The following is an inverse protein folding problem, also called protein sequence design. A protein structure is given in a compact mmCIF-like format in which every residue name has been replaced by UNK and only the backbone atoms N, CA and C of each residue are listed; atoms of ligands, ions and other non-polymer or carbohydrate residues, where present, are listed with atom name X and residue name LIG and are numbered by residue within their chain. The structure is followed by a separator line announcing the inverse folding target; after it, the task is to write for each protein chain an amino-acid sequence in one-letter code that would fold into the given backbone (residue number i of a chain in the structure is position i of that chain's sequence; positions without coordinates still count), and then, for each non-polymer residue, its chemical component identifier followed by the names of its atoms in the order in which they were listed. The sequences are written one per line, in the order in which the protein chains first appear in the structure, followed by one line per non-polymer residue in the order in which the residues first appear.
data_IF_918900161326
#
_entry.id   IF_918900161326
#
_cell.length_a   1.000
_cell.length_b   1.000
_cell.length_c   1.000
_cell.angle_alpha   90.00
_cell.angle_beta   90.00
_cell.angle_gamma   90.00
#
_symmetry.space_group_name_H-M   'P 1'
#
loop_
_entity.id
_entity.type
_entity.pdbx_description
1 polymer ?
#
# COMPACT_ATOMS: atom_id res chain seq x y z
N UNK A 1 24.70 -1.95 -6.33
CA UNK A 1 23.79 -1.60 -7.25
C UNK A 1 22.18 -1.17 -7.44
N UNK A 2 22.25 0.05 -8.55
CA UNK A 2 21.09 1.01 -8.45
C UNK A 2 20.32 0.39 -9.51
N UNK A 3 18.87 0.32 -8.74
CA UNK A 3 17.71 -0.02 -9.22
C UNK A 3 16.84 1.33 -9.73
N UNK A 4 16.38 1.77 -10.77
CA UNK A 4 15.26 2.66 -11.39
C UNK A 4 14.12 2.22 -11.38
N UNK A 5 13.32 2.73 -10.47
CA UNK A 5 12.02 2.01 -9.91
C UNK A 5 10.73 3.21 -10.41
N UNK A 6 9.63 2.48 -10.82
CA UNK A 6 8.72 3.32 -11.11
C UNK A 6 7.01 2.48 -10.83
N UNK A 7 6.09 3.53 -10.28
CA UNK A 7 5.04 3.51 -9.31
C UNK A 7 4.40 4.35 -9.83
N UNK A 8 2.90 3.68 -10.35
CA UNK A 8 1.93 4.46 -11.31
C UNK A 8 0.63 3.51 -11.12
N UNK A 9 0.32 2.69 -9.88
CA UNK A 9 -0.91 1.98 -10.05
C UNK A 9 -2.08 2.28 -9.43
N UNK A 10 -2.48 3.36 -8.88
CA UNK A 10 -3.72 4.34 -8.64
C UNK A 10 -3.47 5.91 -9.42
N UNK A 11 -2.72 6.95 -8.37
CA UNK A 11 -2.92 8.11 -8.46
C UNK A 11 -1.83 9.16 -7.58
N UNK A 12 -1.16 7.78 -8.03
CA UNK A 12 0.65 8.74 -7.58
C UNK A 12 1.39 8.13 -8.56
N UNK A 13 1.97 8.88 -9.81
CA UNK A 13 3.05 8.70 -10.17
C UNK A 13 4.52 8.75 -9.74
N UNK A 14 5.01 8.12 -9.39
CA UNK A 14 6.60 7.84 -8.30
C UNK A 14 7.68 7.29 -9.21
N UNK A 15 8.88 7.98 -9.09
CA UNK A 15 9.59 7.17 -9.84
C UNK A 15 11.08 7.67 -8.95
N UNK A 16 12.17 6.46 -8.38
CA UNK A 16 13.25 6.32 -7.47
C UNK A 16 14.35 5.91 -8.15
N UNK A 17 15.47 6.37 -7.49
CA UNK A 17 16.79 5.47 -7.19
C UNK A 17 17.16 4.81 -6.48
N UNK A 18 17.32 3.47 -6.22
CA UNK A 18 17.31 2.65 -4.65
C UNK A 18 18.67 2.16 -5.28
N UNK A 19 19.41 2.21 -4.16
CA UNK A 19 20.55 1.88 -4.35
C UNK A 19 20.76 0.35 -3.03
N UNK A 20 21.13 -0.99 -3.43
CA UNK A 20 21.43 -2.38 -2.46
C UNK A 20 20.09 -2.00 -1.99
N UNK A 21 18.74 -2.25 -2.67
CA UNK A 21 17.23 -2.40 -2.15
C UNK A 21 17.01 -1.75 -0.39
N UNK A 22 18.23 -1.15 0.16
CA UNK A 22 18.30 -0.16 1.01
C UNK A 22 18.40 1.15 1.59
N UNK A 23 18.97 2.34 0.54
CA UNK A 23 19.67 3.27 0.49
C UNK A 23 18.59 4.05 -0.47
N UNK A 24 18.00 5.00 -0.10
CA UNK A 24 16.89 5.53 -1.55
C UNK A 24 18.02 6.64 -1.96
N UNK A 25 18.32 7.09 -2.84
CA UNK A 25 18.83 8.05 -3.11
C UNK A 25 18.33 9.31 -3.80
N UNK A 26 17.29 8.70 -4.42
CA UNK A 26 15.93 9.92 -5.04
C UNK A 26 14.80 8.95 -4.61
N UNK A 27 13.24 9.70 -4.46
CA UNK A 27 12.38 9.36 -4.66
C UNK A 27 11.26 10.72 -5.09
N UNK A 28 11.05 10.76 -6.58
CA UNK A 28 10.20 11.96 -6.81
C UNK A 28 8.80 11.41 -7.39
N UNK A 29 8.31 11.76 -6.21
CA UNK A 29 6.29 11.47 -6.73
C UNK A 29 5.35 12.79 -6.89
N UNK A 30 4.52 12.97 -8.27
CA UNK A 30 3.62 13.83 -8.36
C UNK A 30 2.28 12.73 -8.18
N UNK A 31 1.48 13.49 -7.23
CA UNK A 31 0.16 13.26 -6.64
C UNK A 31 -0.83 13.68 -7.72
N UNK A 32 -1.98 13.15 -7.77
CA UNK A 32 -2.75 13.66 -8.23
C UNK A 32 -4.42 13.72 -7.56
N UNK A 33 -4.13 13.69 -6.23
CA UNK A 33 -5.11 13.94 -5.18
C UNK A 33 -5.61 14.75 -5.18
N UNK A 34 -5.28 16.06 -5.42
CA UNK A 34 -6.34 17.63 -5.51
C UNK A 34 -6.99 17.42 -6.42
N UNK A 35 -6.45 16.79 -7.54
CA UNK A 35 -7.33 16.60 -9.24
C UNK A 35 -9.02 15.71 -8.99
N UNK A 36 -8.18 14.55 -8.10
CA UNK A 36 -9.72 13.89 -7.56
C UNK A 36 -10.37 13.95 -6.84
N UNK A 37 -9.77 14.82 -5.71
CA UNK A 37 -10.85 15.25 -4.77
C UNK A 37 -12.18 16.18 -5.74
N UNK A 38 -11.25 16.73 -6.69
CA UNK A 38 -12.62 17.39 -7.63
C UNK A 38 -13.98 16.17 -8.02
N UNK A 39 -13.35 14.91 -8.11
CA UNK A 39 -14.50 14.35 -8.37
C UNK A 39 -15.33 13.04 -7.13
N UNK A 40 -14.54 13.79 -5.81
CA UNK A 40 -14.83 12.68 -5.03
C UNK A 40 -14.19 11.70 -4.52
N UNK A 41 -12.91 11.17 -5.80
CA UNK A 41 -12.30 10.07 -5.30
C UNK A 41 -11.70 9.80 -7.00
N UNK A 42 -10.96 8.68 -6.83
CA UNK A 42 -10.05 8.44 -8.12
C UNK A 42 -10.90 8.20 -9.72
N UNK A 43 -10.57 8.62 -10.26
CA UNK A 43 -10.85 8.61 -11.61
C UNK A 43 -10.22 7.83 -13.04
N UNK A 44 -10.19 6.73 -13.14
CA UNK A 44 -8.96 5.66 -13.49
C UNK A 44 -8.48 6.61 -15.02
N UNK A 45 -9.31 6.68 -15.93
CA UNK A 45 -8.95 7.15 -17.05
C UNK A 45 -8.26 8.34 -16.77
N UNK A 46 -8.52 9.59 -16.40
CA UNK A 46 -7.70 10.73 -15.70
C UNK A 46 -6.53 10.00 -15.36
N UNK A 47 -6.65 9.36 -14.09
CA UNK A 47 -5.29 8.91 -13.47
C UNK A 47 -3.98 8.43 -14.34
N UNK A 48 -4.53 7.29 -15.88
CA UNK A 48 -3.38 6.93 -16.65
C UNK A 48 -3.01 8.11 -17.77
N UNK A 49 -4.11 9.03 -17.76
CA UNK A 49 -4.02 10.15 -18.71
C UNK A 49 -2.49 10.82 -18.44
N UNK A 50 -2.81 11.12 -17.10
CA UNK A 50 -1.84 12.03 -15.97
C UNK A 50 -0.20 11.44 -15.50
N UNK A 51 -0.38 9.86 -15.78
CA UNK A 51 0.55 9.47 -15.48
C UNK A 51 1.68 9.11 -17.16
N UNK A 52 0.87 9.76 -17.96
CA UNK A 52 1.64 9.60 -19.48
C UNK A 52 2.44 11.17 -19.02
N UNK A 53 1.27 12.30 -19.13
CA UNK A 53 1.99 13.37 -18.61
C UNK A 53 3.34 13.58 -17.71
N UNK A 54 3.02 13.09 -16.61
CA UNK A 54 4.22 13.02 -15.73
C UNK A 54 5.67 11.87 -15.35
N UNK A 55 5.39 11.06 -16.19
CA UNK A 55 6.55 10.36 -16.02
C UNK A 55 8.08 10.58 -16.62
N UNK A 56 8.14 10.80 -17.82
CA UNK A 56 9.01 11.48 -18.01
C UNK A 56 10.15 12.39 -17.56
N UNK A 57 9.17 13.54 -16.87
CA UNK A 57 9.95 14.36 -16.02
C UNK A 57 10.41 14.18 -15.03
N UNK A 58 9.46 12.96 -14.34
CA UNK A 58 10.02 12.51 -12.90
C UNK A 58 11.15 11.66 -13.17
N UNK A 59 11.02 10.86 -14.27
CA UNK A 59 12.30 10.07 -14.31
C UNK A 59 13.93 11.05 -14.37
N UNK A 60 13.52 12.20 -15.34
CA UNK A 60 14.42 12.94 -15.67
C UNK A 60 14.97 13.79 -13.54
N UNK A 61 13.96 14.16 -13.43
CA UNK A 61 14.21 14.35 -11.98
C UNK A 61 14.71 13.21 -11.00
N UNK A 62 14.38 12.12 -10.89
CA UNK A 62 14.85 11.21 -9.97
C UNK A 62 16.33 10.86 -10.46
N UNK A 63 16.69 10.66 -11.70
CA UNK A 63 18.02 10.97 -11.63
C UNK A 63 18.85 11.58 -11.26
N UNK A 64 18.06 13.43 -11.73
CA UNK A 64 19.13 14.25 -11.37
C UNK A 64 19.62 14.39 -9.93
N UNK A 65 18.78 14.14 -8.89
CA UNK A 65 18.21 13.91 -7.17
C UNK A 65 19.39 13.18 -7.35
N UNK A 66 19.10 12.25 -7.52
CA UNK A 66 20.26 10.51 -7.27
C UNK A 66 21.58 11.10 -7.75
N UNK A 67 22.43 12.31 -8.39
CA UNK A 67 23.28 12.64 -8.93
C UNK A 67 24.00 11.40 -9.84
N UNK A 68 22.87 10.77 -10.67
CA UNK A 68 23.23 9.61 -11.50
C UNK A 68 22.78 10.07 -12.60
N UNK A 69 23.78 9.00 -13.40
CA UNK A 69 23.43 9.22 -15.13
C UNK A 69 22.00 7.81 -15.67
N UNK A 70 21.74 7.47 -16.23
CA UNK A 70 21.25 6.46 -17.29
C UNK A 70 21.71 5.24 -17.28
N UNK A 71 23.55 5.20 -17.53
CA UNK A 71 24.54 4.46 -17.23
C UNK A 71 24.78 3.91 -16.14
N UNK A 72 24.50 4.63 -15.05
CA UNK A 72 25.01 3.95 -13.95
C UNK A 72 23.83 3.47 -13.22
N UNK A 73 22.50 3.17 -13.90
CA UNK A 73 21.60 1.85 -13.76
C UNK A 73 22.13 0.84 -14.12
N UNK A 74 21.29 -0.71 -13.20
CA UNK A 74 21.75 -1.60 -13.17
C UNK A 74 20.81 -2.47 -13.34
N UNK A 75 19.43 -1.94 -13.20
CA UNK A 75 18.35 -2.79 -13.38
C UNK A 75 17.08 -1.55 -13.26
N UNK A 76 16.02 -1.77 -14.06
CA UNK A 76 14.74 -1.21 -14.24
C UNK A 76 13.76 -2.12 -13.01
N UNK A 77 13.09 -1.43 -12.19
CA UNK A 77 11.66 -2.30 -11.54
C UNK A 77 10.73 -1.43 -11.78
N UNK A 78 9.66 -2.10 -11.93
CA UNK A 78 8.25 -1.36 -11.91
C UNK A 78 7.22 -2.21 -11.33
N UNK A 79 5.71 -1.54 -10.60
CA UNK A 79 5.11 -1.72 -10.22
C UNK A 79 4.23 -3.15 -11.53
N UNK A 80 3.68 -3.94 -11.41
CA UNK A 80 2.71 -5.06 -12.74
C UNK A 80 1.32 -5.23 -12.27
N UNK A 81 1.34 -5.39 -10.81
CA UNK A 81 -0.04 -5.55 -9.91
C UNK A 81 0.05 -5.65 -8.62
N UNK A 82 -1.26 -5.40 -8.22
CA UNK A 82 -2.52 -5.25 -8.60
C UNK A 82 -2.78 -3.31 -8.75
N UNK A 83 -3.83 -3.27 -9.66
CA UNK A 83 -3.82 -1.58 -9.88
C UNK A 83 -4.85 -0.93 -10.57
N UNK A 84 -4.98 0.25 -10.51
CA UNK A 84 -6.11 0.84 -11.80
C UNK A 84 -5.28 0.03 -13.61
N UNK A 85 -5.88 -0.49 -13.95
CA UNK A 85 -5.24 -1.24 -15.40
C UNK A 85 -4.93 -0.50 -16.13
N UNK A 86 -5.05 0.92 -16.23
CA UNK A 86 -4.82 1.81 -17.14
C UNK A 86 -3.61 2.57 -16.72
N UNK A 87 -3.69 2.62 -15.47
CA UNK A 87 -2.21 3.32 -14.79
C UNK A 87 -1.43 2.50 -14.91
N UNK A 88 -1.61 1.01 -14.42
CA UNK A 88 -0.80 0.31 -14.21
C UNK A 88 -0.01 0.59 -15.47
N UNK A 89 -0.37 -0.03 -17.26
CA UNK A 89 -0.23 -0.13 -18.41
C UNK A 89 0.85 1.03 -18.61
N UNK A 90 0.33 2.27 -18.37
CA UNK A 90 1.34 3.69 -18.37
C UNK A 90 2.67 3.46 -17.78
N UNK A 91 3.25 2.84 -16.69
CA UNK A 91 4.26 2.73 -16.10
C UNK A 91 5.02 1.57 -16.45
N UNK A 92 4.41 0.45 -16.32
CA UNK A 92 5.24 -0.79 -17.10
C UNK A 92 5.51 -0.22 -18.28
N UNK A 93 4.73 0.10 -19.43
CA UNK A 93 4.91 -0.24 -20.89
C UNK A 93 6.37 1.42 -20.27
N UNK A 94 6.51 2.65 -20.25
CA UNK A 94 7.36 3.26 -20.12
C UNK A 94 8.10 2.56 -19.68
N UNK A 95 8.58 1.71 -18.27
CA UNK A 95 9.35 1.03 -17.65
C UNK A 95 10.16 0.09 -18.72
N UNK A 96 9.66 -0.38 -19.29
CA UNK A 96 9.82 -1.86 -20.54
C UNK A 96 10.83 -1.14 -21.87
N UNK A 97 10.34 0.15 -21.71
CA UNK A 97 11.01 1.07 -22.97
C UNK A 97 12.38 1.29 -22.34
N UNK A 98 12.33 1.81 -21.17
CA UNK A 98 13.48 2.26 -20.59
C UNK A 98 14.57 1.22 -20.26
N UNK A 99 14.18 0.13 -19.68
CA UNK A 99 14.82 -1.00 -19.42
C UNK A 99 15.64 -2.00 -20.75
N UNK A 100 14.95 -1.27 -22.00
CA UNK A 100 15.26 -1.91 -23.20
C UNK A 100 16.10 -0.94 -23.90
N UNK A 101 15.92 0.01 -23.76
CA UNK A 101 16.97 1.38 -24.22
C UNK A 101 18.46 1.56 -23.65
N UNK A 102 18.08 0.95 -22.41
CA UNK A 102 19.67 0.64 -21.15
C UNK A 102 20.42 -0.45 -21.71
N UNK A 103 19.37 -1.86 -22.28
CA UNK A 103 20.12 -2.73 -22.21
C UNK A 103 20.20 -3.68 -20.62
N UNK A 104 19.12 -3.33 -19.76
CA UNK A 104 19.12 -4.20 -18.54
C UNK A 104 18.11 -4.85 -18.32
N UNK A 105 17.64 -5.96 -16.71
CA UNK A 105 16.89 -6.27 -16.49
C UNK A 105 15.95 -5.38 -15.95
N UNK A 106 14.39 -5.75 -16.74
CA UNK A 106 13.56 -5.69 -16.13
C UNK A 106 12.65 -6.50 -14.75
N UNK A 107 12.32 -6.06 -13.83
CA UNK A 107 11.84 -6.53 -12.54
C UNK A 107 10.36 -6.04 -12.17
N UNK A 108 9.47 -7.09 -12.52
CA UNK A 108 7.91 -6.86 -11.84
C UNK A 108 8.57 -6.97 -10.12
N UNK A 109 7.44 -5.62 -10.39
CA UNK A 109 7.34 -5.78 -8.24
C UNK A 109 5.90 -6.22 -8.64
N UNK A 110 5.27 -6.61 -7.29
CA UNK A 110 3.79 -6.88 -6.78
C UNK A 110 3.63 -5.08 -5.96
N UNK A 111 2.89 -4.24 -6.14
CA UNK A 111 3.14 -3.46 -5.46
C UNK A 111 2.70 -3.65 -4.02
N UNK A 112 2.05 -4.73 -3.36
CA UNK A 112 1.76 -4.63 -1.69
C UNK A 112 2.97 -5.21 -1.31
N UNK A 113 3.97 -5.81 -2.59
CA UNK A 113 5.12 -6.37 -2.14
C UNK A 113 5.91 -5.38 -1.70
N UNK A 114 6.30 -4.23 -2.62
CA UNK A 114 6.62 -2.97 -2.19
C UNK A 114 6.29 -2.10 -1.10
N UNK A 115 5.03 -1.95 -0.55
CA UNK A 115 4.12 -1.73 0.45
C UNK A 115 4.99 -2.41 1.54
N UNK A 116 5.42 -3.26 1.73
CA UNK A 116 5.86 -4.19 3.01
C UNK A 116 7.51 -3.93 2.77
N UNK A 117 8.13 -3.80 2.09
CA UNK A 117 9.43 -3.69 1.59
C UNK A 117 9.82 -1.69 1.93
N UNK A 118 8.92 -1.15 1.34
CA UNK A 118 9.18 0.14 2.12
C UNK A 118 9.92 0.52 3.46
N UNK A 119 9.50 -0.58 4.42
CA UNK A 119 9.83 -0.98 6.02
C UNK A 119 11.47 -1.17 5.44
N UNK A 120 11.68 -1.82 4.41
CA UNK A 120 13.61 -1.90 4.96
C UNK A 120 14.39 -0.66 4.32
N UNK A 121 13.65 0.19 3.83
CA UNK A 121 14.44 1.25 4.08
C UNK A 121 14.36 2.01 4.96
N UNK A 122 13.06 2.14 6.17
CA UNK A 122 13.33 2.53 7.05
C UNK A 122 13.94 1.98 8.52
N UNK A 123 14.07 0.82 7.86
CA UNK A 123 14.60 -0.29 9.24
C UNK A 123 15.90 -0.78 8.74
N UNK A 124 17.10 -0.64 8.29
CA UNK A 124 18.31 -1.77 8.16
C UNK A 124 18.91 -3.13 8.59
N UNK A 125 18.03 -2.97 9.99
CA UNK A 125 18.02 -3.79 10.82
C UNK A 125 16.99 -4.84 10.43
N UNK A 126 15.76 -4.55 9.36
CA UNK A 126 14.55 -5.44 9.54
C UNK A 126 14.87 -6.34 8.65
N UNK A 127 14.89 -7.89 8.95
CA UNK A 127 14.52 -9.11 7.64
C UNK A 127 13.91 -9.77 8.24
N UNK A 128 13.12 -11.06 6.96
CA UNK A 128 12.51 -12.05 7.15
C UNK A 128 13.15 -13.11 8.15
N UNK A 129 12.30 -13.95 8.95
CA UNK A 129 10.59 -13.87 8.90
C UNK A 129 9.64 -12.76 9.80
N UNK A 130 8.98 -12.16 9.28
CA UNK A 130 8.11 -11.54 10.09
C UNK A 130 6.38 -11.30 9.66
N UNK A 131 5.52 -10.88 10.43
CA UNK A 131 4.27 -10.77 9.47
C UNK A 131 3.91 -9.43 9.73
N UNK A 132 3.07 -9.28 8.24
CA UNK A 132 2.88 -7.91 7.98
C UNK A 132 1.48 -7.80 7.95
N UNK A 133 1.23 -6.48 8.46
CA UNK A 133 -0.39 -5.78 8.24
C UNK A 133 -0.17 -4.93 7.49
N UNK A 134 -0.94 -5.02 6.28
CA UNK A 134 -0.72 -4.22 4.80
C UNK A 134 -2.35 -3.54 5.02
N UNK A 135 -2.14 -2.50 4.80
CA UNK A 135 -3.39 -1.50 4.59
C UNK A 135 -3.22 -0.21 3.83
N UNK A 136 -3.46 -0.10 2.73
CA UNK A 136 -3.91 0.75 1.59
C UNK A 136 -5.23 1.38 1.38
N UNK A 137 -5.43 1.92 0.07
CA UNK A 137 -6.90 2.36 -0.30
C UNK A 137 -7.46 1.18 -0.92
N UNK A 138 -6.47 0.17 -1.55
CA UNK A 138 -7.35 -0.72 -2.45
C UNK A 138 -7.44 -2.37 -1.69
N UNK A 139 -6.03 -2.60 -0.57
CA UNK A 139 -5.69 -4.07 0.07
C UNK A 139 -6.16 -3.97 1.44
N UNK A 140 -6.20 -4.69 2.10
CA UNK A 140 -6.40 -5.05 3.41
C UNK A 140 -5.82 -6.36 3.60
N UNK A 141 -4.42 -6.83 4.15
CA UNK A 141 -3.84 -7.97 4.24
C UNK A 141 -3.09 -8.76 5.53
N UNK A 142 -2.83 -9.57 6.14
CA UNK A 142 -2.38 -10.12 6.86
C UNK A 142 -1.21 -11.13 6.00
N UNK A 143 0.01 -10.88 5.98
CA UNK A 143 0.78 -11.56 5.09
C UNK A 143 2.37 -12.00 5.99
N UNK A 144 2.17 -13.53 6.12
CA UNK A 144 3.50 -13.96 6.67
C UNK A 144 4.63 -13.69 5.77
N UNK A 145 5.49 -12.98 6.03
CA UNK A 145 6.43 -13.07 4.95
C UNK A 145 7.93 -13.78 5.76
N UNK A 146 7.77 -14.85 5.13
CA UNK A 146 8.69 -15.95 5.04
C UNK A 146 10.69 -15.95 4.98
N UNK A 147 10.66 -15.11 3.55
CA UNK A 147 11.60 -14.56 2.82
C UNK A 147 11.12 -13.33 2.29
N UNK A 148 12.14 -12.48 1.89
CA UNK A 148 11.88 -11.46 1.08
C UNK A 148 11.40 -11.78 -0.26
N UNK A 149 11.33 -12.97 -0.66
CA UNK A 149 10.53 -13.16 -2.14
C UNK A 149 9.30 -14.07 -1.69
N UNK A 150 9.29 -14.95 -0.54
CA UNK A 150 8.37 -15.77 -0.21
C UNK A 150 7.63 -15.66 0.60
N UNK A 151 5.98 -15.11 0.01
CA UNK A 151 5.23 -14.54 1.69
C UNK A 151 4.10 -15.08 0.93
N UNK A 152 3.34 -14.98 1.95
CA UNK A 152 1.57 -16.40 2.13
C UNK A 152 1.07 -15.12 2.65
N UNK A 153 -0.29 -15.48 2.25
CA UNK A 153 -1.55 -14.36 2.53
C UNK A 153 -1.87 -15.50 3.82
N UNK A 154 -2.75 -14.43 4.57
CA UNK A 154 -2.83 -15.38 5.92
C UNK A 154 -4.39 -14.66 6.22
N UNK A 155 -4.59 -13.78 5.85
CA UNK A 155 -5.64 -13.13 6.09
C UNK A 155 -6.19 -11.83 5.27
N UNK A 156 -7.66 -11.83 5.11
CA UNK A 156 -7.73 -10.65 3.87
C UNK A 156 -8.80 -9.42 4.32
N UNK A 157 -9.13 -8.67 3.72
CA UNK A 157 -10.63 -8.30 4.07
C UNK A 157 -11.41 -9.13 2.98
N UNK A 158 -12.91 -9.19 2.63
CA UNK A 158 -13.55 -9.81 2.49
C UNK A 158 -14.76 -9.29 1.65
N UNK A 159 -14.40 -7.66 1.61
CA UNK A 159 -14.88 -6.60 0.93
C UNK A 159 -14.01 -5.48 0.64
N UNK A 160 -14.84 -4.13 1.10
CA UNK A 160 -14.02 -2.85 1.08
C UNK A 160 -12.38 -3.10 1.87
N UNK A 161 -11.43 -1.80 1.38
CA UNK A 161 -10.20 -2.08 1.81
C UNK A 161 -9.75 -0.98 3.25
N UNK A 162 -9.87 -0.94 4.63
CA UNK A 162 -9.40 -0.09 5.54
C UNK A 162 -9.68 1.11 5.01
N UNK A 163 -8.34 1.36 4.17
CA UNK A 163 -8.36 2.79 3.18
C UNK A 163 -9.64 3.22 2.74
N UNK A 164 -9.87 2.57 1.51
CA UNK A 164 -11.16 2.94 1.06
C UNK A 164 -12.39 3.00 2.42
N UNK A 165 -13.17 2.04 2.99
CA UNK A 165 -13.91 2.90 3.70
C UNK A 165 -13.58 3.65 4.51
N UNK A 166 -12.41 4.49 4.76
CA UNK A 166 -12.16 5.50 5.14
C UNK A 166 -12.21 6.47 4.59
N UNK A 167 -11.95 6.82 3.03
CA UNK A 167 -12.36 7.69 2.42
C UNK A 167 -13.83 7.79 1.83
N UNK A 168 -14.35 6.41 2.06
CA UNK A 168 -15.94 6.50 1.84
C UNK A 168 -16.70 7.38 2.91
N UNK A 169 -16.74 6.44 4.57
CA UNK A 169 -16.74 7.51 5.71
C UNK A 169 -16.46 9.09 5.67
N UNK A 170 -15.38 9.24 5.12
CA UNK A 170 -15.12 10.82 5.10
C UNK A 170 -15.84 11.33 4.23
N UNK A 171 -16.22 11.17 3.02
CA UNK A 171 -16.99 11.82 2.25
C UNK A 171 -18.61 12.01 2.66
N UNK A 172 -18.93 10.91 3.47
CA UNK A 172 -20.48 11.04 4.22
C UNK A 172 -20.19 12.54 5.02
N UNK A 173 -19.03 12.47 5.93
CA UNK A 173 -18.82 13.26 7.04
C UNK A 173 -18.47 14.95 6.00
N UNK A 174 -18.69 14.75 4.64
CA UNK A 174 -18.30 16.18 3.54
C UNK A 174 -16.96 16.51 3.96
N UNK A 175 -15.89 15.37 4.16
CA UNK A 175 -14.71 15.83 3.61
C UNK A 175 -13.97 15.66 2.39
N UNK A 176 -13.00 16.26 2.34
CA UNK A 176 -12.29 16.00 1.16
C UNK A 176 -11.85 14.64 0.75
N UNK A 177 -11.25 13.97 -0.53
CA UNK A 177 -10.56 13.21 -1.05
C UNK A 177 -8.56 13.62 -1.07
N UNK A 178 -8.08 12.72 -0.23
CA UNK A 178 -8.18 11.63 0.12
C UNK A 178 -8.82 11.56 1.74
N UNK A 179 -10.10 10.61 2.35
CA UNK A 179 -9.72 11.16 3.40
C UNK A 179 -9.29 10.57 4.81
N UNK A 180 -8.38 9.76 4.88
CA UNK A 180 -7.90 9.34 5.66
C UNK A 180 -7.37 10.38 6.68
N UNK A 181 -6.19 11.09 6.04
CA UNK A 181 -6.11 12.16 7.15
C UNK A 181 -6.70 13.24 7.67
N UNK A 182 -7.88 13.60 7.15
CA UNK A 182 -8.41 14.61 7.47
C UNK A 182 -9.54 14.13 8.68
N UNK A 183 -10.01 12.86 8.22
CA UNK A 183 -10.59 11.81 9.04
C UNK A 183 -10.09 11.81 10.62
N UNK A 184 -8.28 11.23 10.62
CA UNK A 184 -7.40 11.20 11.92
C UNK A 184 -7.43 12.21 12.29
N UNK A 185 -7.63 13.77 11.82
CA UNK A 185 -7.76 14.53 12.37
C UNK A 185 -8.48 15.04 13.40
N UNK A 186 -9.56 14.97 12.38
CA UNK A 186 -10.99 14.97 13.12
C UNK A 186 -11.39 14.46 14.40
N UNK A 187 -10.86 13.16 14.54
CA UNK A 187 -11.01 12.14 15.24
C UNK A 187 -10.46 12.34 16.51
N UNK A 188 -8.75 13.25 16.43
CA UNK A 188 -7.97 13.73 17.77
C UNK A 188 -9.07 14.54 18.52
N UNK A 189 -9.99 15.15 17.97
CA UNK A 189 -10.61 16.55 18.35
C UNK A 189 -12.11 15.82 19.25
N UNK A 190 -12.14 14.61 19.44
CA UNK A 190 -12.83 13.98 20.65
C UNK A 190 -12.44 12.85 21.14
N UNK A 191 -13.32 12.66 22.41
CA UNK A 191 -12.74 11.55 23.24
C UNK A 191 -13.53 9.83 22.76
N UNK A 192 -14.60 10.16 22.19
CA UNK A 192 -15.23 8.97 21.27
C UNK A 192 -16.14 8.52 22.26
N UNK A 193 -17.14 7.46 22.11
CA UNK A 193 -17.51 6.33 23.25
C UNK A 193 -19.15 7.27 22.81
N UNK A 194 -19.15 7.80 21.75
CA UNK A 194 -21.06 7.90 21.77
C UNK A 194 -21.56 7.08 20.84
N UNK A 195 -20.66 6.66 19.66
CA UNK A 195 -21.57 5.74 18.73
C UNK A 195 -21.03 4.19 18.61
N UNK A 196 -22.17 3.73 19.10
CA UNK A 196 -21.83 2.48 18.73
C UNK A 196 -21.85 1.41 17.16
N UNK A 197 -20.54 1.28 16.75
CA UNK A 197 -20.53 0.80 15.44
C UNK A 197 -20.02 -0.64 15.67
N UNK A 198 -20.80 -1.32 14.59
CA UNK A 198 -20.87 -2.81 14.67
C UNK A 198 -19.51 -3.22 14.16
N UNK A 199 -19.11 -4.27 14.53
CA UNK A 199 -17.41 -5.50 14.55
C UNK A 199 -17.69 -6.17 13.47
N UNK A 200 -17.13 -6.41 13.13
CA UNK A 200 -17.04 -7.87 11.65
C UNK A 200 -17.05 -9.14 12.54
N UNK A 201 -17.64 -10.39 12.26
CA UNK A 201 -17.35 -11.32 13.00
C UNK A 201 -17.74 -12.37 11.28
N UNK A 202 -16.44 -13.54 11.00
CA UNK A 202 -16.49 -13.96 10.23
C UNK A 202 -16.25 -15.40 10.02
N UNK A 203 -17.04 -15.85 10.43
CA UNK A 203 -17.47 -17.67 10.73
C UNK A 203 -16.55 -18.94 9.86
N UNK A 204 -15.65 -19.34 10.72
CA UNK A 204 -14.60 -20.14 10.26
C UNK A 204 -13.27 -19.60 9.85
N UNK A 205 -13.15 -17.97 9.58
CA UNK A 205 -12.16 -17.46 8.93
C UNK A 205 -11.67 -16.18 9.84
N UNK A 206 -11.49 -16.21 10.90
CA UNK A 206 -10.63 -15.63 12.28
C UNK A 206 -9.93 -14.55 12.14
N UNK A 207 -8.97 -14.70 10.66
CA UNK A 207 -8.20 -13.81 10.02
C UNK A 207 -9.00 -12.56 9.07
N UNK A 208 -9.79 -13.01 8.70
CA UNK A 208 -10.17 -12.27 7.66
C UNK A 208 -11.23 -11.31 8.38
N UNK A 209 -11.15 -9.93 7.25
CA UNK A 209 -11.73 -8.77 7.84
C UNK A 209 -13.00 -8.21 7.18
N UNK A 210 -13.48 -7.47 7.05
CA UNK A 210 -15.09 -6.43 6.70
C UNK A 210 -15.12 -5.23 7.01
N UNK A 211 -15.17 -4.19 6.50
CA UNK A 211 -15.26 -2.77 6.47
C UNK A 211 -16.66 -2.26 5.77
N UNK A 212 -17.40 -2.95 5.35
CA UNK A 212 -18.57 -2.69 4.45
C UNK A 212 -19.59 -2.47 5.52
N UNK A 213 -20.23 -3.15 6.51
CA UNK A 213 -20.48 -2.70 7.68
C UNK A 213 -20.66 -1.36 8.11
N UNK A 214 -18.81 -1.16 8.51
CA UNK A 214 -18.76 0.14 8.99
C UNK A 214 -18.88 1.43 8.35
N UNK A 215 -18.72 1.27 7.23
CA UNK A 215 -19.64 2.26 6.19
C UNK A 215 -20.81 2.41 5.89
N UNK A 216 -21.51 1.27 5.92
CA UNK A 216 -22.86 1.07 6.26
C UNK A 216 -23.40 1.95 7.33
N UNK A 217 -22.91 1.45 8.76
CA UNK A 217 -23.35 2.16 9.78
C UNK A 217 -23.10 4.08 9.67
N UNK A 218 -22.07 4.26 9.08
CA UNK A 218 -21.74 5.72 8.89
C UNK A 218 -22.65 6.94 7.90
N UNK A 219 -23.02 6.27 7.14
CA UNK A 219 -23.97 6.50 5.89
C UNK A 219 -25.13 6.16 7.07
N UNK A 220 -25.89 5.60 7.45
CA UNK A 220 -26.69 5.27 7.85
C UNK A 220 -27.31 6.25 9.37
N UNK A 221 -26.12 6.83 10.47
CA UNK A 221 -26.23 7.31 11.50
C UNK A 221 -26.37 8.96 10.72
N UNK A 222 -25.62 9.43 9.59
CA UNK A 222 -25.35 10.27 8.90
C UNK A 222 -26.90 11.01 8.10
N UNK A 223 -27.35 9.85 7.72
CA UNK A 223 -28.54 10.40 6.79
C UNK A 223 -29.53 10.34 8.19
N UNK A 224 -29.70 9.22 8.90
CA UNK A 224 -31.05 9.63 9.72
C UNK A 224 -30.80 11.21 10.87
N UNK A 225 -29.45 11.50 11.18
CA UNK A 225 -29.48 12.78 11.96
C UNK A 225 -30.29 13.99 10.81
N UNK A 226 -29.64 13.77 9.46
CA UNK A 226 -30.23 14.59 8.68
C UNK A 226 -31.69 14.95 8.45
N UNK A 227 -32.32 14.12 8.53
CA UNK A 227 -33.77 13.70 8.15
C UNK A 227 -34.99 14.08 9.48
N UNK A 228 -33.63 13.95 10.81
CA UNK A 228 -34.54 14.37 12.02
C UNK A 228 -34.25 15.90 12.15
N UNK A 229 -33.08 16.31 11.51
CA UNK A 229 -32.91 17.54 12.23
C UNK A 229 -32.06 18.02 13.16
N UNK A 230 -31.35 16.00 13.85
CA UNK A 230 -30.37 15.85 14.80
C UNK A 230 -29.02 16.40 14.53
N UNK A 231 -28.23 17.41 15.29
CA UNK A 231 -26.79 17.73 15.24
C UNK A 231 -26.24 16.12 15.07
N UNK A 232 -25.39 15.99 14.19
CA UNK A 232 -23.99 14.90 14.50
C UNK A 232 -23.23 15.36 14.34
N UNK A 233 -22.64 14.55 15.77
CA UNK A 233 -21.17 15.07 16.21
C UNK A 233 -20.08 14.23 15.73
N UNK A 234 -19.83 14.86 14.56
CA UNK A 234 -19.03 14.57 13.57
C UNK A 234 -17.81 13.95 14.17
N UNK A 235 -16.80 14.48 15.11
CA UNK A 235 -15.35 14.35 15.83
C UNK A 235 -15.53 13.18 16.69
N UNK A 236 -17.00 13.27 17.14
CA UNK A 236 -16.98 12.03 18.40
C UNK A 236 -16.92 10.57 16.98
N UNK A 237 -18.02 10.53 15.99
CA UNK A 237 -18.09 9.62 14.73
C UNK A 237 -16.77 9.26 14.63
N UNK A 238 -16.10 10.49 13.85
CA UNK A 238 -14.67 10.35 13.42
C UNK A 238 -13.52 9.14 14.18
N UNK A 239 -14.03 9.16 15.98
CA UNK A 239 -13.55 8.69 16.73
C UNK A 239 -13.36 6.98 17.03
N UNK A 240 -15.20 6.55 16.68
CA UNK A 240 -15.43 5.91 17.16
C UNK A 240 -15.36 4.93 15.87
N UNK A 241 -15.40 5.76 14.52
CA UNK A 241 -14.86 4.83 13.54
C UNK A 241 -13.71 4.36 13.03
N UNK A 242 -13.07 5.44 14.02
CA UNK A 242 -11.47 5.08 13.52
C UNK A 242 -11.07 3.74 14.62
N UNK A 243 -11.79 3.93 15.68
CA UNK A 243 -11.93 2.82 16.79
C UNK A 243 -11.89 1.30 16.44
N UNK A 244 -13.17 1.77 15.88
CA UNK A 244 -13.77 0.75 14.94
C UNK A 244 -13.16 -0.21 14.08
N UNK A 245 -12.59 0.54 13.48
CA UNK A 245 -11.27 -0.15 12.39
C UNK A 245 -10.29 -0.83 13.00
N UNK A 246 -9.44 -0.09 14.03
CA UNK A 246 -8.44 -0.63 14.54
C UNK A 246 -8.92 -1.49 15.29
N UNK A 247 -10.17 -2.10 16.18
CA UNK A 247 -10.49 -3.23 16.70
C UNK A 247 -10.99 -4.22 16.09
N UNK A 248 -11.14 -3.94 14.49
CA UNK A 248 -10.97 -4.68 13.38
C UNK A 248 -9.40 -6.02 13.13
N UNK A 249 -8.91 -4.51 12.94
CA UNK A 249 -7.51 -4.90 12.72
C UNK A 249 -6.34 -5.56 13.60
N UNK A 250 -6.32 -4.88 14.43
CA UNK A 250 -5.12 -4.93 15.41
C UNK A 250 -5.62 -6.57 16.72
N UNK A 251 -6.10 -7.06 16.85
CA UNK A 251 -6.39 -8.14 17.06
C UNK A 251 -6.56 -9.49 16.47
N UNK A 252 -7.09 -9.18 15.38
CA UNK A 252 -6.40 -10.13 14.06
C UNK A 252 -5.31 -10.58 13.43
N UNK A 253 -4.60 -9.21 13.50
CA UNK A 253 -3.14 -9.06 13.37
C UNK A 253 -2.36 -9.55 14.78
N UNK A 254 -2.32 -9.46 15.85
CA UNK A 254 -2.17 -10.32 16.67
C UNK A 254 -2.37 -11.87 17.00
N UNK A 255 -3.51 -12.20 16.40
CA UNK A 255 -3.94 -13.51 16.50
C UNK A 255 -3.09 -14.10 15.02
N UNK A 256 -2.43 -13.29 13.97
CA UNK A 256 -2.31 -14.22 13.21
C UNK A 256 -0.59 -14.35 13.06
N UNK A 257 -0.05 -12.91 13.89
CA UNK A 257 1.60 -13.42 14.45
C UNK A 257 1.74 -14.66 15.29
N UNK A 258 0.61 -14.78 16.18
CA UNK A 258 0.38 -16.03 17.44
C UNK A 258 0.39 -17.39 16.30
N UNK A 259 -0.51 -17.92 15.40
CA UNK A 259 -0.99 -18.73 14.69
C UNK A 259 0.09 -19.01 13.57
N UNK A 260 1.20 -18.14 13.11
CA UNK A 260 2.25 -18.36 12.21
C UNK A 260 3.71 -18.05 13.20
N UNK A 261 3.40 -18.24 14.35
CA UNK A 261 4.55 -18.24 15.57
C UNK A 261 5.73 -16.85 15.03
N UNK A 262 5.19 -15.73 14.84
CA UNK A 262 6.28 -14.91 14.32
C UNK A 262 6.16 -13.49 15.59
N UNK A 263 7.51 -12.93 15.72
CA UNK A 263 7.72 -12.35 17.25
C UNK A 263 8.02 -10.61 16.70
N UNK A 264 7.54 -10.41 15.32
CA UNK A 264 7.82 -9.39 14.68
C UNK A 264 6.52 -9.08 14.29
N UNK A 265 5.98 -7.70 13.98
CA UNK A 265 5.15 -7.11 13.14
C UNK A 265 5.43 -5.96 12.44
N UNK A 266 5.01 -5.71 10.82
CA UNK A 266 5.43 -4.88 10.39
C UNK A 266 4.50 -4.29 9.66
N UNK A 267 3.46 -2.83 9.77
CA UNK A 267 2.53 -2.35 9.56
C UNK A 267 3.22 -1.77 8.11
N UNK A 268 2.50 -1.82 7.09
CA UNK A 268 2.73 -0.91 5.78
C UNK A 268 1.36 -0.17 5.18
N UNK A 269 1.68 0.32 3.70
CA UNK A 269 0.36 1.24 3.27
C UNK A 269 -0.29 2.62 3.95
N UNK A 270 -0.59 2.97 3.36
CA UNK A 270 -1.29 4.55 3.58
C UNK A 270 -2.13 4.86 5.53
N UNK A 271 -2.86 3.72 5.48
CA UNK A 271 -3.69 3.35 6.82
C UNK A 271 -2.72 3.32 8.09
N UNK A 272 -1.28 2.66 7.56
CA UNK A 272 -0.86 3.14 8.59
C UNK A 272 0.02 4.60 9.26
N UNK A 273 -0.34 5.60 8.93
CA UNK A 273 -0.10 6.56 9.00
C UNK A 273 -0.73 6.91 9.82
N UNK A 274 -2.46 6.36 10.24
CA UNK A 274 -3.49 6.56 11.55
C UNK A 274 -2.62 6.44 12.86
N UNK A 275 -3.41 7.84 13.37
CA UNK A 275 -2.10 7.69 14.86
C UNK A 275 -3.21 7.01 16.37
N UNK A 276 -4.35 7.14 16.07
CA UNK A 276 -5.00 5.92 16.56
C UNK A 276 -4.68 4.44 16.44
N UNK A 277 -4.31 3.97 14.94
CA UNK A 277 -4.16 2.74 14.77
C UNK A 277 -2.51 2.67 15.59
N UNK A 278 -1.88 2.94 15.09
CA UNK A 278 -0.67 3.07 15.75
C UNK A 278 -0.77 2.95 17.08
N UNK A 279 -1.26 4.03 17.89
CA UNK A 279 -0.69 4.12 19.12
C UNK A 279 -1.43 2.32 19.74
N UNK A 280 -2.58 2.11 19.63
CA UNK A 280 -3.06 0.89 19.45
C UNK A 280 -2.65 -0.60 18.94
N UNK A 281 -1.72 -0.75 18.18
CA UNK A 281 -0.59 -1.55 17.84
C UNK A 281 0.44 -1.95 18.50
N UNK A 282 1.05 0.00 18.80
CA UNK A 282 2.37 0.10 19.76
C UNK A 282 1.58 -0.47 21.37
N UNK A 283 0.49 -0.36 21.92
CA UNK A 283 0.24 -1.10 22.99
C UNK A 283 -0.26 -3.05 22.88
N UNK A 284 -0.36 -3.30 21.80
CA UNK A 284 -0.97 -4.52 21.82
C UNK A 284 0.47 -5.89 21.65
N UNK A 285 1.43 -4.46 20.86
CA UNK A 285 2.56 -5.55 20.38
C UNK A 285 3.33 -5.46 21.58
N UNK A 286 3.35 -4.16 22.62
CA UNK A 286 3.81 -4.30 24.00
C UNK A 286 3.58 -5.52 25.26
N UNK A 287 2.04 -5.44 24.91
CA UNK A 287 1.42 -6.72 25.91
C UNK A 287 1.76 -8.06 25.66
N UNK A 288 1.77 -8.33 24.37
CA UNK A 288 2.46 -9.44 23.78
C UNK A 288 3.95 -9.98 23.44
N UNK A 289 4.53 -8.75 23.90
CA UNK A 289 6.24 -8.81 23.73
C UNK A 289 6.09 -9.35 22.09
N UNK A 290 5.97 -8.64 21.58
CA UNK A 290 5.63 -9.01 19.67
C UNK A 290 6.76 -7.51 19.79
N UNK A 291 7.80 -7.27 18.59
CA UNK A 291 8.95 -5.92 17.98
C UNK A 291 7.92 -6.07 16.99
N UNK A 292 7.45 -4.20 16.78
CA UNK A 292 6.54 -3.53 15.84
C UNK A 292 7.62 -2.48 14.95
N UNK A 293 7.50 -2.54 14.35
CA UNK A 293 7.93 -1.80 12.91
C UNK A 293 6.64 -1.08 12.43
N UNK A 294 6.53 0.48 12.54
CA UNK A 294 5.73 1.09 11.80
C UNK A 294 6.60 2.29 11.10
N UNK A 295 6.48 2.45 9.30
CA UNK A 295 7.30 3.36 8.77
C UNK A 295 7.02 4.46 9.31
N UNK A 296 7.87 5.33 8.77
CA UNK A 296 7.68 7.20 8.32
C UNK A 296 6.64 7.31 7.85
N UNK A 297 5.89 8.43 8.23
CA UNK A 297 4.84 8.76 7.25
C UNK A 297 4.94 8.53 5.76
N UNK A 298 6.34 9.40 5.29
CA UNK A 298 6.68 9.42 3.90
C UNK A 298 6.86 8.25 3.21
N UNK A 299 6.85 6.94 3.55
CA UNK A 299 6.99 5.74 3.09
C UNK A 299 5.13 5.08 3.71
N UNK A 300 4.43 5.25 4.10
CA UNK A 300 3.30 5.17 3.93
C UNK A 300 2.53 5.16 2.84
N UNK A 301 2.36 6.06 2.11
CA UNK A 301 2.02 6.41 0.53
C UNK A 301 2.29 5.67 -0.57
N UNK A 302 1.97 5.70 -1.11
CA UNK A 302 2.58 5.34 -2.70
C UNK A 302 3.68 5.95 -3.17
N UNK A 303 5.15 5.15 -3.53
CA UNK A 303 6.42 5.70 -3.66
C UNK A 303 6.97 4.92 -4.50
N UNK A 304 8.41 5.37 -5.25
CA UNK A 304 8.92 4.72 -6.35
C UNK A 304 9.84 3.83 -5.21
N UNK A 305 10.28 4.47 -4.23
CA UNK A 305 11.46 3.35 -3.62
C UNK A 305 11.01 2.09 -2.94
N UNK A 306 9.60 2.27 -2.56
CA UNK A 306 8.95 1.32 -2.75
C UNK A 306 9.29 0.07 -3.20
N UNK A 307 8.91 0.34 -4.54
CA UNK A 307 9.14 -0.87 -5.48
C UNK A 307 10.44 -0.69 -5.91
N UNK A 308 11.45 -0.35 -5.87
CA UNK A 308 13.33 -0.45 -5.49
C UNK A 308 13.20 -0.81 -5.09
N UNK A 309 12.65 -0.73 -3.66
CA UNK A 309 13.22 -1.95 -2.31
C UNK A 309 13.18 -3.52 -2.71
N UNK A 310 11.55 -3.57 -3.01
CA UNK A 310 11.28 -5.14 -3.21
C UNK A 310 12.18 -5.50 -4.44
N UNK A 311 12.21 -4.54 -5.88
CA UNK A 311 12.91 -5.02 -7.17
C UNK A 311 14.25 -5.60 -6.89
N UNK A 312 15.50 -5.38 -5.60
CA UNK A 312 16.05 -5.89 -5.05
C UNK A 312 16.19 -7.14 -4.83
N UNK A 313 15.23 -7.18 -4.35
CA UNK A 313 15.09 -8.58 -3.62
C UNK A 313 15.10 -10.01 -4.73
N UNK A 314 13.52 -9.07 -5.60
CA UNK A 314 13.41 -10.12 -6.69
C UNK A 314 14.38 -10.14 -7.38
N UNK A 315 15.37 -9.35 -7.86
CA UNK A 315 16.67 -9.82 -8.75
C UNK A 315 17.27 -10.33 -8.27
N UNK A 316 17.86 -10.01 -6.75
CA UNK A 316 18.84 -11.21 -6.03
C UNK A 316 18.02 -12.54 -6.46
N UNK A 317 16.64 -12.90 -6.53
CA UNK A 317 15.76 -13.95 -6.11
C UNK A 317 15.60 -14.65 -7.67
N UNK A 318 16.54 -13.74 -9.17
CA UNK A 318 16.37 -14.42 -10.30
C UNK A 318 15.39 -13.81 -11.23
N UNK A 319 14.58 -12.77 -10.74
CA UNK A 319 13.58 -12.66 -11.01
C UNK A 319 13.97 -11.57 -12.20
N UNK A 320 13.53 -11.56 -13.45
CA UNK A 320 13.46 -11.32 -15.22
C UNK A 320 11.90 -11.51 -15.57
N UNK A 321 11.93 -10.12 -16.18
CA UNK A 321 10.63 -9.93 -17.14
C UNK A 321 11.24 -9.47 -18.33
N UNK A 322 10.58 -10.38 -19.67
CA UNK A 322 10.64 -9.77 -21.07
C UNK A 322 9.79 -8.70 -21.55
N UNK A 323 9.31 -8.18 -22.80
CA UNK A 323 9.02 -7.27 -23.15
C UNK A 323 7.34 -7.87 -23.31
N UNK A 324 7.12 -9.13 -23.28
CA UNK A 324 5.87 -9.74 -22.80
C UNK A 324 4.80 -9.15 -21.79
N UNK A 325 5.65 -9.04 -20.18
CA UNK A 325 5.29 -8.43 -19.22
C UNK A 325 3.58 -7.94 -19.39
N UNK A 326 2.74 -8.34 -18.86
CA UNK A 326 1.66 -7.49 -19.16
C UNK A 326 1.04 -7.06 -17.40
N UNK A 327 0.58 -5.65 -17.70
CA UNK A 327 -0.51 -5.05 -16.06
C UNK A 327 -1.73 -6.00 -16.12
N UNK A 328 -1.95 -6.09 -14.71
CA UNK A 328 -2.89 -6.82 -14.18
C UNK A 328 -3.85 -6.15 -12.69
N UNK A 329 -4.63 -5.83 -13.47
CA UNK A 329 -5.92 -4.83 -12.13
C UNK A 329 -5.87 -5.62 -10.66
N UNK A 330 -5.76 -7.18 -11.16
CA UNK A 330 -5.88 -8.09 -9.31
C UNK A 330 -5.25 -9.39 -9.62
N UNK A 331 -4.32 -9.32 -9.01
CA UNK A 331 -3.38 -10.25 -9.28
C UNK A 331 -2.72 -10.67 -7.40
N UNK A 332 -2.88 -12.18 -7.20
CA UNK A 332 -2.57 -12.66 -5.44
C UNK A 332 -1.33 -12.47 -4.93
N UNK A 333 -0.59 -12.11 -4.41
CA UNK A 333 1.00 -11.66 -3.43
C UNK A 333 1.92 -12.91 -3.73
N UNK A 334 0.48 -14.14 -3.24
CA UNK A 334 1.57 -15.40 -3.56
C UNK A 334 1.94 -15.77 -5.05
N UNK A 335 1.57 -15.53 -6.17
CA UNK A 335 1.63 -15.38 -7.28
C UNK A 335 3.00 -14.68 -7.69
N UNK A 336 3.31 -14.18 -7.18
CA UNK A 336 3.95 -12.94 -7.89
C UNK A 336 5.57 -13.05 -8.52
N UNK A 337 6.26 -14.15 -8.14
CA UNK A 337 7.46 -14.98 -8.28
C UNK A 337 7.60 -15.77 -9.36
N UNK A 338 6.99 -16.66 -8.94
CA UNK A 338 6.65 -18.47 -9.64
C UNK A 338 6.60 -18.51 -10.72
N UNK A 339 5.60 -17.61 -10.87
CA UNK A 339 4.99 -17.73 -13.01
C UNK A 339 5.88 -17.27 -13.60
N UNK A 340 6.71 -16.39 -13.53
CA UNK A 340 7.96 -15.95 -14.03
C UNK A 340 8.69 -16.59 -14.02
N UNK A 341 9.53 -17.09 -13.01
CA UNK A 341 10.79 -18.21 -13.25
C UNK A 341 10.42 -19.65 -13.83
N UNK A 342 9.15 -20.01 -14.09
CA UNK A 342 8.67 -20.53 -15.17
C UNK A 342 8.66 -20.59 -16.59
N UNK A 343 8.39 -19.25 -17.23
CA UNK A 343 8.55 -18.84 -18.46
C UNK A 343 10.33 -18.70 -18.88
N UNK A 344 10.96 -18.11 -17.99
CA UNK A 344 12.05 -17.68 -18.08
C UNK A 344 13.06 -19.28 -18.64
N UNK A 345 12.80 -20.12 -17.93
CA UNK A 345 13.53 -21.62 -18.27
C UNK A 345 13.00 -22.21 -19.49
N UNK A 346 11.96 -22.06 -19.92
CA UNK A 346 11.32 -22.65 -20.87
C UNK A 346 11.60 -21.85 -22.54
N UNK A 347 12.48 -20.42 -22.06
CA UNK A 347 13.38 -19.39 -23.05
C UNK A 347 14.46 -19.50 -23.47
N UNK A 348 15.49 -20.57 -22.96
CA UNK A 348 16.51 -21.00 -22.79
C UNK A 348 17.12 -22.24 -22.51
N UNK A 349 15.63 -23.14 -23.13
CA UNK A 349 15.91 -24.46 -23.01
C UNK A 349 15.51 -25.15 -24.20
#
# INVERSE_FOLDING_TARGET
MKILAFESSCDETAVAVVEDGRRVLSDAIASQADMHALYGGVVPEIASRKHVEAITALTDKALADAGVTKRDIDAVAVTYAPGLIGAVLVGLSFAKSVAYALGVPLIPVHHIRGHIAANYLAFPELEPPFLALCMSGGNTLLVDVRDYTDLVLVGATRDDAAGECFDKAARVLGMPYPGGKPMDELAQQSGGGVYDLPRASIEGHPLDMSFSGLKTAVVNLAHNAEQKGEPLDRAALARDFTRAVSDELVPRAMLAARTCGRKTLVAAGGVAANTILRADLMAACAHESVKLYLPPLRLCGDNGAMIGAQGYYEYLAGARADLSLNAYATRDIDDAVVAYRAQVRDIFA
#
